data_IF_556955432901
#
_entry.id   IF_556955432901
#
_cell.length_a   1.000
_cell.length_b   1.000
_cell.length_c   1.000
_cell.angle_alpha   90.00
_cell.angle_beta   90.00
_cell.angle_gamma   90.00
#
_symmetry.space_group_name_H-M   'P 1'
#
loop_
_entity.id
_entity.type
_entity.pdbx_description
1 polymer ?
#
# COMPACT_ATOMS: atom_id res chain seq x y z
N UNK A 1 -8.45 -24.35 17.79
CA UNK A 1 -9.63 -24.14 17.01
C UNK A 1 -10.21 -22.54 17.10
N UNK A 2 -9.09 -21.68 17.43
CA UNK A 2 -9.15 -20.24 17.44
C UNK A 2 -9.62 -19.49 15.66
N UNK A 3 -8.63 -20.25 14.79
CA UNK A 3 -8.36 -19.98 13.16
C UNK A 3 -9.49 -19.23 12.43
N UNK A 4 -10.72 -19.86 12.58
CA UNK A 4 -12.43 -19.69 11.47
C UNK A 4 -12.42 -17.84 12.07
N UNK A 5 -12.26 -18.05 13.56
CA UNK A 5 -13.05 -16.54 14.20
C UNK A 5 -12.16 -15.73 13.69
N UNK A 6 -10.99 -15.95 13.58
CA UNK A 6 -9.68 -14.48 13.57
C UNK A 6 -9.66 -14.12 11.81
N UNK A 7 -10.03 -14.84 10.93
CA UNK A 7 -10.15 -14.32 9.44
C UNK A 7 -10.00 -13.43 9.16
N UNK A 8 -11.46 -12.51 9.44
CA UNK A 8 -11.41 -11.54 9.37
C UNK A 8 -10.90 -10.14 10.05
N UNK A 9 -10.40 -11.05 11.25
CA UNK A 9 -9.07 -10.37 11.90
C UNK A 9 -7.67 -9.86 11.31
N UNK A 10 -7.30 -11.23 10.67
CA UNK A 10 -6.03 -11.01 9.77
C UNK A 10 -6.29 -10.71 8.41
N UNK A 11 -7.13 -10.44 7.98
CA UNK A 11 -7.64 -9.77 6.86
C UNK A 11 -7.45 -8.73 7.00
N UNK A 12 -7.70 -7.78 8.10
CA UNK A 12 -7.73 -6.45 8.54
C UNK A 12 -6.10 -6.22 8.46
N UNK A 13 -5.83 -6.69 9.02
CA UNK A 13 -4.27 -6.73 9.55
C UNK A 13 -3.47 -6.39 8.35
N UNK A 14 -3.38 -7.49 6.93
CA UNK A 14 -2.93 -7.85 5.88
C UNK A 14 -3.33 -6.83 5.15
N UNK A 15 -4.42 -5.91 5.04
CA UNK A 15 -4.48 -5.19 3.97
C UNK A 15 -4.06 -3.64 4.70
N UNK A 16 -3.99 -3.48 5.89
CA UNK A 16 -3.32 -2.45 6.18
C UNK A 16 -2.10 -2.50 6.30
N UNK A 17 -1.54 -3.34 6.77
CA UNK A 17 -0.01 -3.88 6.48
C UNK A 17 0.40 -3.63 5.48
N UNK A 18 -0.01 -4.24 3.93
CA UNK A 18 -0.13 -4.21 2.81
C UNK A 18 0.33 -2.61 2.05
N UNK A 19 -0.91 -1.96 2.86
CA UNK A 19 -0.99 -0.39 2.25
C UNK A 19 -0.06 0.56 2.92
N UNK A 20 0.35 0.20 4.70
CA UNK A 20 1.47 0.87 4.51
C UNK A 20 3.21 0.61 4.36
N UNK A 21 3.14 -0.67 3.76
CA UNK A 21 4.34 -0.63 3.13
C UNK A 21 4.99 -0.72 2.02
N UNK A 22 3.51 -0.42 1.39
CA UNK A 22 3.59 0.25 -0.22
C UNK A 22 3.87 1.84 -0.14
N UNK A 23 3.33 2.51 1.00
CA UNK A 23 3.50 3.91 1.14
C UNK A 23 4.55 4.35 1.94
N UNK A 24 5.75 3.25 2.32
CA UNK A 24 6.53 3.26 3.16
C UNK A 24 7.77 4.43 2.10
N UNK A 25 7.86 5.59 2.92
CA UNK A 25 9.21 6.71 2.30
C UNK A 25 10.08 6.05 2.91
N UNK A 26 10.50 6.45 4.15
CA UNK A 26 11.28 6.81 5.16
C UNK A 26 12.68 6.14 5.57
N UNK A 27 12.14 4.53 5.57
CA UNK A 27 12.79 3.18 5.80
C UNK A 27 13.75 3.34 4.29
N UNK A 28 12.77 3.19 3.18
CA UNK A 28 13.14 2.93 1.78
C UNK A 28 14.58 3.93 1.65
N UNK A 29 14.33 5.08 1.68
CA UNK A 29 14.72 6.01 1.43
C UNK A 29 16.23 6.14 2.21
N UNK A 30 16.44 5.27 3.44
CA UNK A 30 17.35 5.11 4.10
C UNK A 30 18.25 4.05 3.85
N UNK A 31 17.86 3.26 3.17
CA UNK A 31 18.45 1.48 3.63
C UNK A 31 18.32 1.23 1.85
N UNK A 32 17.91 1.90 0.98
CA UNK A 32 18.20 1.14 -0.41
C UNK A 32 18.58 2.64 -1.32
N UNK A 33 19.50 2.06 -1.09
CA UNK A 33 20.73 3.29 -2.35
C UNK A 33 21.34 2.95 -3.84
N UNK A 34 20.78 1.19 -4.30
CA UNK A 34 20.78 1.21 -5.39
C UNK A 34 19.08 1.64 -6.09
N UNK A 35 19.26 2.60 -7.45
CA UNK A 35 18.14 2.95 -7.96
C UNK A 35 17.00 1.54 -8.65
N UNK A 36 17.62 0.55 -9.10
CA UNK A 36 16.84 -0.74 -9.59
C UNK A 36 16.28 -1.56 -8.22
N UNK A 37 16.99 -0.79 -6.86
CA UNK A 37 16.14 -1.74 -6.36
C UNK A 37 14.65 -0.55 -4.98
N UNK A 38 14.85 0.22 -5.28
CA UNK A 38 13.87 1.44 -5.04
C UNK A 38 12.65 0.89 -5.22
N UNK A 39 11.66 1.18 -4.15
CA UNK A 39 10.47 0.80 -3.95
C UNK A 39 9.57 2.12 -5.28
N UNK A 40 8.86 1.50 -5.87
CA UNK A 40 8.36 2.41 -7.08
C UNK A 40 7.65 3.91 -6.13
N UNK A 41 7.30 3.91 -4.66
CA UNK A 41 6.81 5.20 -3.68
C UNK A 41 7.81 6.17 -3.81
N UNK A 42 9.20 5.62 -3.51
CA UNK A 42 10.68 6.08 -3.24
C UNK A 42 10.97 6.79 -4.94
N UNK A 43 10.89 5.82 -5.92
CA UNK A 43 11.75 6.12 -7.24
C UNK A 43 11.41 7.21 -7.87
N UNK A 44 9.96 7.12 -7.85
CA UNK A 44 9.06 8.07 -8.48
C UNK A 44 9.79 9.95 -7.74
N UNK A 45 9.56 9.59 -6.40
CA UNK A 45 9.74 10.82 -5.72
C UNK A 45 11.58 11.64 -5.37
N UNK A 46 12.44 10.35 -6.08
CA UNK A 46 14.10 10.58 -5.87
C UNK A 46 14.43 10.87 -7.62
N UNK A 47 13.40 10.23 -8.35
CA UNK A 47 14.53 10.19 -9.63
C UNK A 47 13.41 10.76 -11.09
N UNK A 48 12.79 11.37 -10.62
CA UNK A 48 11.74 12.17 -11.27
C UNK A 48 11.56 13.81 -10.54
N UNK A 49 12.25 13.61 -9.54
CA UNK A 49 11.86 15.59 -8.75
C UNK A 49 13.62 15.92 -8.62
N UNK A 50 13.93 16.48 -9.66
CA UNK A 50 15.41 16.74 -9.53
C UNK A 50 15.89 18.08 -9.49
N UNK A 51 15.85 18.42 -8.64
CA UNK A 51 15.57 19.78 -8.28
C UNK A 51 14.85 20.77 -8.39
N UNK A 52 14.74 21.56 -9.01
CA UNK A 52 13.66 22.58 -9.48
C UNK A 52 12.98 22.20 -10.86
N UNK A 53 13.13 20.85 -11.24
CA UNK A 53 12.41 19.97 -12.42
C UNK A 53 11.80 18.79 -12.25
N UNK A 54 10.67 19.24 -12.25
CA UNK A 54 9.76 18.09 -12.22
C UNK A 54 8.96 17.71 -13.16
N UNK A 55 8.95 16.34 -13.14
CA UNK A 55 8.02 15.46 -14.23
C UNK A 55 6.56 14.86 -14.17
N UNK A 56 6.13 15.96 -13.66
CA UNK A 56 4.39 15.49 -13.33
C UNK A 56 3.86 14.72 -14.02
N UNK A 57 4.01 14.42 -15.49
CA UNK A 57 3.41 13.13 -15.90
C UNK A 57 4.24 12.10 -15.89
N UNK A 58 5.02 11.60 -15.51
CA UNK A 58 5.44 10.90 -15.06
C UNK A 58 5.51 10.31 -13.50
N UNK A 59 5.32 11.65 -12.64
CA UNK A 59 4.74 11.11 -11.45
C UNK A 59 3.52 10.97 -11.31
N UNK A 60 2.49 11.32 -11.88
CA UNK A 60 1.36 11.13 -11.61
C UNK A 60 0.61 9.60 -12.36
N UNK A 61 1.63 9.38 -13.21
CA UNK A 61 1.73 7.63 -14.01
C UNK A 61 2.54 7.18 -12.58
N UNK A 62 3.53 7.07 -12.01
CA UNK A 62 3.84 6.34 -11.12
C UNK A 62 3.03 6.02 -9.78
N UNK A 63 2.80 7.68 -9.56
CA UNK A 63 1.15 7.38 -8.15
C UNK A 63 0.10 6.22 -8.71
N UNK A 64 -0.17 6.49 -9.62
CA UNK A 64 -1.49 5.29 -10.49
C UNK A 64 -0.86 4.41 -10.16
N UNK A 65 0.24 3.98 -11.07
CA UNK A 65 0.88 2.44 -10.69
C UNK A 65 0.70 2.37 -8.83
N UNK A 66 1.32 2.84 -8.20
CA UNK A 66 1.25 2.44 -6.70
C UNK A 66 0.31 2.56 -6.48
N UNK A 67 -0.67 3.01 -6.32
CA UNK A 67 -2.21 2.95 -6.39
C UNK A 67 -3.16 1.91 -6.56
N UNK A 68 -2.99 1.56 -7.97
CA UNK A 68 -3.33 0.24 -8.37
C UNK A 68 -3.38 -1.00 -7.94
N UNK A 69 -2.47 -1.95 -7.20
CA UNK A 69 -2.41 -2.53 -6.34
C UNK A 69 -2.64 -2.54 -5.24
N UNK A 70 -3.05 -1.28 -4.64
CA UNK A 70 -3.95 -1.32 -3.27
C UNK A 70 -5.64 -1.44 -3.50
N UNK A 71 -5.90 -0.87 -4.74
CA UNK A 71 -7.01 -0.53 -5.59
C UNK A 71 -7.86 -2.07 -5.38
N UNK A 72 -6.64 -2.97 -5.88
CA UNK A 72 -6.88 -4.13 -6.52
C UNK A 72 -7.03 -5.19 -4.75
N UNK A 73 -6.33 -5.24 -3.88
CA UNK A 73 -6.54 -5.51 -2.42
C UNK A 73 -7.68 -4.93 -2.38
N UNK A 74 -7.79 -3.92 -1.93
CA UNK A 74 -9.29 -3.27 -1.22
C UNK A 74 -10.55 -3.45 -1.88
N UNK A 75 -10.25 -4.12 -3.45
CA UNK A 75 -11.55 -4.16 -3.84
C UNK A 75 -12.02 -5.77 -3.50
N UNK A 76 -10.56 -6.72 -3.40
CA UNK A 76 -10.98 -8.32 -3.34
C UNK A 76 -11.50 -8.32 -1.56
N UNK A 77 -11.08 -7.27 -1.14
CA UNK A 77 -11.05 -7.81 0.65
C UNK A 77 -12.14 -6.78 1.23
N UNK A 78 -12.83 -5.85 0.48
CA UNK A 78 -13.85 -4.81 1.04
C UNK A 78 -15.09 -5.42 1.69
N UNK A 79 -15.84 -6.53 1.08
CA UNK A 79 -16.92 -7.16 1.67
C UNK A 79 -16.31 -8.20 2.72
N UNK A 80 -15.69 -8.54 2.55
CA UNK A 80 -14.93 -9.36 4.31
C UNK A 80 -14.20 -8.60 5.29
N UNK A 81 -14.13 -6.89 4.86
CA UNK A 81 -13.49 -6.36 5.53
C UNK A 81 -15.08 -5.59 6.55
N UNK A 82 -15.98 -5.45 5.79
CA UNK A 82 -17.01 -4.68 6.00
C UNK A 82 -17.91 -5.86 7.00
N UNK A 83 -17.93 -7.28 6.10
CA UNK A 83 -18.48 -8.25 7.13
C UNK A 83 -17.61 -8.24 8.92
N UNK A 84 -16.69 -7.97 8.78
CA UNK A 84 -15.53 -8.02 9.51
C UNK A 84 -15.76 -7.58 11.17
N UNK A 85 -16.47 -5.54 10.45
CA UNK A 85 -16.94 -5.17 11.27
C UNK A 85 -18.28 -4.75 12.00
N UNK A 86 -19.10 -5.01 10.96
CA UNK A 86 -20.92 -5.27 11.32
C UNK A 86 -20.73 -6.62 11.66
N UNK A 87 -20.16 -7.55 11.71
CA UNK A 87 -20.34 -8.86 12.23
C UNK A 87 -19.92 -8.95 13.69
N UNK A 88 -19.14 -8.32 14.50
CA UNK A 88 -18.92 -7.96 15.39
C UNK A 88 -20.15 -7.12 16.45
N UNK A 89 -20.84 -6.60 15.17
CA UNK A 89 -21.97 -5.75 16.45
C UNK A 89 -23.42 -6.40 16.57
N UNK A 90 -23.74 -8.02 15.81
CA UNK A 90 -25.13 -8.26 15.80
C UNK A 90 -24.34 -9.85 16.38
N UNK A 91 -23.72 -9.81 17.13
CA UNK A 91 -23.91 -11.46 18.37
C UNK A 91 -23.00 -10.42 20.07
#
# INVERSE_FOLDING_TARGET
>A
MAIPLSVPAILTVVIFTFTLTLQEFVYALTFVSSSDQKPITLGVSTDLIRGDVFFWGEIMAGALIAAVPVAIAYNLFLDRFIAGITGGAVK
#
